data_IF_888927522090
#
_entry.id   IF_888927522090
#
_cell.length_a   1.000
_cell.length_b   1.000
_cell.length_c   1.000
_cell.angle_alpha   90.00
_cell.angle_beta   90.00
_cell.angle_gamma   90.00
#
_symmetry.space_group_name_H-M   'P 1'
#
loop_
_entity.id
_entity.type
_entity.pdbx_description
1 polymer ?
#
# COMPACT_ATOMS: atom_id res chain seq x y z
N UNK A 1 -26.45 2.55 8.81
CA UNK A 1 -27.21 1.89 9.72
C UNK A 1 -26.82 0.61 8.24
N UNK A 2 -27.08 0.61 6.92
CA UNK A 2 -26.51 -0.49 6.03
C UNK A 2 -26.48 -1.67 6.67
N UNK A 3 -24.90 -1.78 7.22
CA UNK A 3 -24.11 -2.83 8.19
C UNK A 3 -24.95 -3.56 9.11
N UNK A 4 -25.92 -2.54 10.22
CA UNK A 4 -26.70 -3.20 10.90
C UNK A 4 -27.46 -4.16 10.38
N UNK A 5 -28.48 -3.49 9.36
CA UNK A 5 -29.78 -4.50 8.81
C UNK A 5 -29.13 -5.55 7.78
N UNK A 6 -27.75 -5.54 7.02
CA UNK A 6 -26.88 -6.64 6.57
C UNK A 6 -26.60 -7.71 7.43
N UNK A 7 -26.17 -7.22 8.52
CA UNK A 7 -26.29 -8.26 9.58
C UNK A 7 -26.74 -8.75 9.82
N UNK A 8 -28.30 -8.30 10.32
CA UNK A 8 -29.89 -8.65 10.93
C UNK A 8 -29.98 -9.71 9.94
N UNK A 9 -30.07 -9.24 8.24
CA UNK A 9 -30.35 -10.16 7.62
C UNK A 9 -29.34 -11.06 6.84
N UNK A 10 -28.35 -11.28 7.45
CA UNK A 10 -27.52 -12.64 7.34
C UNK A 10 -27.79 -13.93 8.72
N UNK A 11 -27.66 -13.09 9.74
CA UNK A 11 -28.31 -13.95 10.67
C UNK A 11 -29.74 -14.95 10.65
N UNK A 12 -30.94 -14.37 9.93
CA UNK A 12 -31.85 -14.22 10.01
C UNK A 12 -31.77 -15.51 8.84
N UNK A 13 -31.04 -15.35 7.94
CA UNK A 13 -30.86 -16.35 6.80
C UNK A 13 -29.36 -17.73 7.55
N UNK A 14 -29.41 -17.76 8.70
CA UNK A 14 -28.18 -18.98 9.03
C UNK A 14 -26.55 -18.95 9.29
N UNK A 15 -26.40 -17.45 9.43
CA UNK A 15 -25.39 -17.05 9.50
C UNK A 15 -24.55 -17.12 11.03
N UNK A 16 -23.65 -17.48 11.64
CA UNK A 16 -23.31 -17.47 12.90
C UNK A 16 -22.12 -16.45 13.23
N UNK A 17 -21.13 -16.37 12.32
CA UNK A 17 -20.24 -15.96 13.04
C UNK A 17 -19.89 -14.56 11.97
N UNK A 18 -19.28 -13.78 12.05
CA UNK A 18 -18.89 -12.66 11.18
C UNK A 18 -17.27 -12.39 11.16
N UNK A 19 -17.80 -11.14 10.18
CA UNK A 19 -15.95 -10.58 10.32
C UNK A 19 -16.14 -8.71 9.19
N UNK A 20 -15.53 -8.38 9.70
CA UNK A 20 -15.18 -7.02 9.51
C UNK A 20 -14.40 -6.56 8.43
N UNK A 21 -14.17 -5.94 7.45
CA UNK A 21 -13.29 -5.70 6.42
C UNK A 21 -13.08 -4.33 6.13
N UNK A 22 -12.18 -3.45 6.03
CA UNK A 22 -11.93 -2.41 5.22
C UNK A 22 -10.86 -1.83 4.69
N UNK A 23 -11.05 -1.23 3.87
CA UNK A 23 -9.47 -1.13 3.06
C UNK A 23 -10.17 0.53 2.31
N UNK A 24 -9.04 1.43 3.38
CA UNK A 24 -8.83 2.95 3.00
C UNK A 24 -7.86 3.76 2.60
N UNK A 25 -7.01 3.02 2.37
CA UNK A 25 -5.71 3.91 2.19
C UNK A 25 -4.35 3.02 1.26
N UNK A 26 -3.75 3.05 0.49
CA UNK A 26 -2.55 2.03 -0.54
C UNK A 26 -1.31 3.53 0.25
N UNK A 27 -0.10 2.62 0.51
CA UNK A 27 1.02 3.50 0.67
C UNK A 27 1.28 4.81 1.40
N UNK A 28 0.22 4.06 3.36
CA UNK A 28 0.76 5.50 3.95
C UNK A 28 2.31 5.38 4.53
N UNK A 29 2.53 6.44 4.58
CA UNK A 29 4.01 6.61 5.15
C UNK A 29 3.85 7.00 6.50
N UNK A 30 3.03 7.09 7.44
CA UNK A 30 2.97 7.73 8.82
C UNK A 30 2.64 5.97 9.64
N UNK A 31 2.73 6.70 10.84
CA UNK A 31 2.47 5.03 11.65
C UNK A 31 1.62 5.21 12.73
N UNK A 32 0.61 6.44 12.65
CA UNK A 32 -0.55 6.66 13.49
C UNK A 32 -1.38 6.55 12.61
N UNK A 33 -1.83 6.35 11.47
CA UNK A 33 -2.93 5.95 10.10
C UNK A 33 -3.66 4.72 10.24
N UNK A 34 -2.71 3.36 10.77
CA UNK A 34 -3.15 2.09 11.39
C UNK A 34 -4.03 2.16 12.38
N UNK A 35 -3.32 2.66 13.65
CA UNK A 35 -4.07 2.17 14.79
C UNK A 35 -5.37 3.03 14.63
N UNK A 36 -5.24 4.57 14.37
CA UNK A 36 -6.47 4.98 14.08
C UNK A 36 -7.74 4.47 13.05
N UNK A 37 -7.31 3.94 12.16
CA UNK A 37 -8.21 2.78 11.45
C UNK A 37 -8.52 2.03 12.19
N UNK A 38 -7.41 0.95 13.28
CA UNK A 38 -8.14 -0.28 13.72
C UNK A 38 -9.34 0.15 15.16
N UNK A 39 -8.92 1.37 15.71
CA UNK A 39 -9.65 2.51 16.80
C UNK A 39 -11.38 2.44 16.21
N UNK A 40 -11.55 3.11 14.61
CA UNK A 40 -12.63 3.27 14.07
C UNK A 40 -13.18 1.88 14.07
N UNK A 41 -12.54 0.63 13.59
CA UNK A 41 -13.19 -0.42 12.95
C UNK A 41 -13.21 -1.57 14.14
N UNK A 42 -12.48 -1.24 15.62
CA UNK A 42 -12.69 -1.44 16.79
C UNK A 42 -14.05 -1.22 17.44
N UNK A 43 -14.48 0.46 17.49
CA UNK A 43 -15.56 0.48 18.06
C UNK A 43 -16.99 0.30 16.96
N UNK A 44 -16.70 0.18 15.54
CA UNK A 44 -17.91 -0.37 14.36
C UNK A 44 -18.31 -1.76 14.82
N UNK A 45 -17.34 -2.57 15.35
CA UNK A 45 -17.59 -4.08 15.92
C UNK A 45 -18.30 -3.75 17.07
N UNK A 46 -18.12 -2.95 18.18
CA UNK A 46 -18.50 -2.83 19.10
C UNK A 46 -20.42 -2.32 19.15
N UNK A 47 -20.12 -1.55 18.47
CA UNK A 47 -21.70 -1.34 18.09
C UNK A 47 -22.13 -2.42 17.26
N UNK A 48 -21.78 -2.70 15.90
CA UNK A 48 -22.91 -3.67 15.40
C UNK A 48 -22.98 -5.04 16.56
N UNK A 49 -22.19 -5.06 17.31
CA UNK A 49 -21.90 -6.82 18.20
C UNK A 49 -23.83 -6.17 18.58
N UNK A 50 -23.24 -4.65 19.64
CA UNK A 50 -24.56 -4.37 20.78
C UNK A 50 -25.80 -4.36 19.90
N UNK A 51 -25.82 -3.83 18.77
CA UNK A 51 -27.36 -3.59 17.96
C UNK A 51 -27.72 -4.61 17.55
N UNK A 52 -26.74 -5.76 16.82
CA UNK A 52 -27.51 -6.99 16.20
C UNK A 52 -27.41 -8.11 17.16
N UNK A 53 -26.45 -8.67 17.99
CA UNK A 53 -26.09 -9.60 18.88
C UNK A 53 -25.29 -10.27 17.67
N UNK A 54 -24.77 -9.78 17.00
CA UNK A 54 -24.00 -10.67 15.67
C UNK A 54 -22.97 -11.01 16.32
N UNK A 55 -21.66 -12.20 16.50
CA UNK A 55 -20.71 -12.51 16.73
C UNK A 55 -19.61 -12.25 16.12
N UNK A 56 -18.84 -11.36 16.37
CA UNK A 56 -17.93 -10.42 15.35
C UNK A 56 -16.54 -11.79 15.73
N UNK A 57 -16.05 -12.51 15.30
CA UNK A 57 -14.99 -13.28 15.11
C UNK A 57 -13.64 -12.72 14.74
N UNK A 58 -13.24 -11.87 13.57
CA UNK A 58 -12.28 -11.03 13.06
C UNK A 58 -12.98 -9.93 12.52
N UNK A 59 -11.92 -9.19 12.82
CA UNK A 59 -11.49 -7.48 11.74
C UNK A 59 -10.56 -7.93 11.44
N UNK A 60 -10.34 -7.83 9.82
CA UNK A 60 -9.48 -7.34 9.05
C UNK A 60 -8.80 -5.63 8.64
N UNK A 61 -7.99 -5.38 9.22
CA UNK A 61 -7.67 -3.72 8.99
C UNK A 61 -6.97 -3.42 7.75
N UNK A 62 -6.79 -4.94 6.49
CA UNK A 62 -6.66 -4.98 5.53
C UNK A 62 -5.05 -4.48 5.59
N UNK A 63 -4.37 -3.21 3.87
CA UNK A 63 -3.09 -2.96 3.61
C UNK A 63 -2.97 -1.67 4.15
N UNK A 64 -2.22 -1.09 3.00
CA UNK A 64 -2.04 0.00 3.12
C UNK A 64 -1.09 0.65 4.03
N UNK A 65 -0.34 0.36 4.99
CA UNK A 65 1.32 0.30 5.15
C UNK A 65 2.03 0.31 4.03
N UNK A 66 2.84 1.63 3.84
CA UNK A 66 3.57 1.89 2.78
C UNK A 66 5.02 1.83 3.46
N UNK A 67 5.84 1.76 2.04
CA UNK A 67 7.25 1.89 2.26
C UNK A 67 7.75 3.16 1.45
N UNK A 68 9.32 3.37 1.82
CA UNK A 68 10.14 4.84 1.50
C UNK A 68 10.15 4.31 -0.25
N UNK A 69 9.35 4.66 -1.31
CA UNK A 69 10.23 4.88 -2.81
C UNK A 69 10.87 5.41 -2.74
N UNK A 70 11.49 6.70 -2.41
CA UNK A 70 12.74 8.18 -2.20
C UNK A 70 13.19 7.20 -1.22
N UNK A 71 14.70 7.67 -1.52
CA UNK A 71 16.26 7.92 -0.89
C UNK A 71 15.99 8.75 0.43
N UNK A 72 15.27 9.60 0.79
CA UNK A 72 14.92 10.75 1.22
C UNK A 72 13.78 10.82 2.54
N UNK A 73 12.72 9.86 2.04
CA UNK A 73 11.76 8.87 2.79
C UNK A 73 11.89 8.12 3.68
N UNK A 74 11.17 8.82 5.21
CA UNK A 74 11.18 7.77 6.33
C UNK A 74 10.28 6.27 6.48
N UNK A 75 11.40 5.00 6.37
CA UNK A 75 10.39 4.02 6.23
C UNK A 75 9.34 4.01 7.93
N UNK A 76 8.82 3.49 7.67
CA UNK A 76 7.52 2.68 8.88
C UNK A 76 7.66 2.02 9.73
N UNK A 77 7.59 2.70 11.45
CA UNK A 77 7.89 1.67 12.09
C UNK A 77 7.06 0.70 12.57
N UNK A 78 6.75 -0.21 11.39
CA UNK A 78 5.82 -1.92 12.23
C UNK A 78 6.01 -1.81 13.59
N UNK A 79 6.29 -1.81 14.27
CA UNK A 79 6.43 -2.48 15.91
C UNK A 79 6.03 -1.57 16.73
N UNK A 80 5.91 0.03 15.88
CA UNK A 80 5.20 1.50 16.69
C UNK A 80 3.95 1.06 16.20
N UNK A 81 3.61 1.14 14.92
CA UNK A 81 2.05 0.43 14.61
C UNK A 81 1.39 -0.28 15.08
N UNK A 82 1.94 -1.63 15.33
CA UNK A 82 1.61 -2.94 16.10
C UNK A 82 1.00 -2.55 17.54
N UNK A 83 2.19 -1.43 18.16
CA UNK A 83 1.67 -1.02 19.72
C UNK A 83 0.51 -0.55 19.66
N UNK A 84 0.67 0.62 18.37
CA UNK A 84 -0.62 1.26 18.43
C UNK A 84 -2.12 0.86 18.63
N UNK A 85 -2.06 -0.41 17.30
CA UNK A 85 -3.41 -1.36 17.10
C UNK A 85 -3.37 -2.02 19.01
N UNK A 86 -2.56 -2.38 18.82
CA UNK A 86 -3.01 -3.10 20.67
C UNK A 86 -3.34 -2.92 21.85
N UNK A 87 -2.95 -1.45 21.65
CA UNK A 87 -3.23 -0.58 22.77
C UNK A 87 -5.04 0.22 22.55
N UNK A 88 -5.42 0.27 21.05
CA UNK A 88 -6.60 0.17 20.57
C UNK A 88 -7.58 -1.01 20.56
N UNK A 89 -7.19 -2.27 20.61
CA UNK A 89 -7.74 -3.26 21.00
C UNK A 89 -7.72 -3.50 22.34
N UNK A 90 -6.92 -2.99 23.16
CA UNK A 90 -7.04 -3.46 24.70
C UNK A 90 -7.97 -2.31 25.16
N UNK A 91 -8.00 -0.91 24.54
CA UNK A 91 -9.04 0.44 24.88
C UNK A 91 -10.21 -0.11 24.94
N UNK A 92 -10.47 -0.58 23.57
CA UNK A 92 -12.31 -0.29 23.00
C UNK A 92 -12.80 -2.02 22.84
N UNK A 93 -12.18 -3.27 22.59
CA UNK A 93 -12.53 -4.46 22.06
C UNK A 93 -12.55 -5.52 23.95
N UNK A 94 -11.34 -5.32 24.43
CA UNK A 94 -11.22 -6.22 25.70
C UNK A 94 -12.54 -5.44 26.59
N UNK A 95 -12.50 -4.25 27.00
CA UNK A 95 -13.60 -3.68 27.88
C UNK A 95 -15.10 -4.16 27.30
N UNK A 96 -15.46 -4.57 26.50
CA UNK A 96 -16.68 -4.65 25.45
C UNK A 96 -16.78 -6.98 25.75
N UNK A 97 -15.70 -6.73 26.14
CA UNK A 97 -16.35 -8.36 25.89
C UNK A 97 -15.69 -9.57 24.99
N UNK A 98 -15.14 -8.59 24.22
CA UNK A 98 -14.51 -8.99 22.41
C UNK A 98 -13.08 -9.21 22.55
N UNK A 99 -12.49 -9.65 23.76
CA UNK A 99 -11.11 -9.83 23.66
C UNK A 99 -10.60 -11.40 23.05
N UNK A 100 -11.46 -12.24 22.52
CA UNK A 100 -11.48 -12.93 21.58
C UNK A 100 -11.22 -12.66 19.97
N UNK A 101 -11.77 -11.95 19.93
CA UNK A 101 -11.69 -11.30 18.06
C UNK A 101 -10.55 -11.52 17.55
N UNK A 102 -10.55 -12.05 16.64
CA UNK A 102 -8.79 -12.21 15.87
C UNK A 102 -8.63 -11.07 14.56
N UNK A 103 -7.31 -10.18 14.94
CA UNK A 103 -7.31 -9.54 13.91
C UNK A 103 -6.21 -9.67 13.41
N UNK A 104 -6.26 -9.45 11.48
CA UNK A 104 -5.96 -10.19 10.11
C UNK A 104 -5.61 -8.60 9.85
N UNK A 105 -4.62 -9.05 8.81
CA UNK A 105 -3.95 -7.83 7.99
C UNK A 105 -3.41 -8.27 6.52
N UNK A 106 -3.17 -7.59 5.72
CA UNK A 106 -2.69 -7.82 4.04
C UNK A 106 -1.77 -6.93 3.95
N UNK A 107 -0.83 -6.50 4.49
CA UNK A 107 0.65 -5.65 4.11
C UNK A 107 1.19 -6.33 3.12
N UNK A 108 1.18 -7.20 2.22
CA UNK A 108 1.60 -7.15 0.99
C UNK A 108 2.73 -6.62 0.25
N UNK A 109 2.53 -5.04 -0.10
CA UNK A 109 3.80 -3.88 -0.39
C UNK A 109 5.05 -4.00 0.85
N UNK A 110 4.22 -3.46 2.54
CA UNK A 110 5.49 -3.85 3.39
C UNK A 110 6.36 -4.49 3.54
N UNK A 111 5.59 -6.03 3.13
CA UNK A 111 6.86 -7.27 3.63
C UNK A 111 7.65 -7.63 2.29
N UNK A 112 7.38 -6.94 1.15
CA UNK A 112 7.92 -7.60 -0.14
C UNK A 112 8.59 -6.23 -0.61
N UNK A 113 8.24 -5.76 -1.00
CA UNK A 113 8.16 -4.13 -1.88
C UNK A 113 9.68 -3.66 -1.60
N UNK A 114 10.40 -3.38 -0.51
CA UNK A 114 11.33 -3.17 -0.20
C UNK A 114 12.36 -3.61 -1.18
N UNK A 115 12.41 -5.50 -1.21
CA UNK A 115 13.47 -6.31 -1.88
C UNK A 115 13.46 -6.42 -3.02
N UNK A 116 12.44 -6.49 -3.63
CA UNK A 116 12.42 -6.33 -4.84
C UNK A 116 12.64 -5.03 -6.15
N UNK A 117 13.29 -5.45 -7.06
CA UNK A 117 13.94 -4.66 -8.38
C UNK A 117 13.45 -5.15 -9.76
N UNK A 118 13.05 -4.22 -10.25
CA UNK A 118 13.08 -4.39 -11.75
C UNK A 118 14.24 -4.30 -12.73
N UNK A 119 14.98 -4.79 -12.88
CA UNK A 119 16.71 -4.66 -13.54
C UNK A 119 15.97 -4.81 -15.26
N UNK A 120 16.69 -4.12 -16.03
CA UNK A 120 16.65 -3.74 -17.31
C UNK A 120 17.18 -3.06 -18.04
N UNK A 121 17.64 -3.15 -19.12
CA UNK A 121 18.88 -2.87 -19.99
C UNK A 121 18.60 -1.65 -20.73
N UNK A 122 19.46 -0.19 -20.59
CA UNK A 122 19.21 0.68 -21.91
C UNK A 122 19.50 0.06 -23.14
N UNK A 123 18.45 -0.49 -24.25
CA UNK A 123 18.58 -0.01 -25.43
C UNK A 123 19.43 0.81 -26.44
N UNK A 124 18.60 2.20 -26.70
CA UNK A 124 19.06 3.42 -27.45
C UNK A 124 18.84 4.61 -26.33
N UNK A 125 19.09 5.54 -27.03
CA UNK A 125 18.89 6.69 -26.19
C UNK A 125 17.79 7.80 -27.74
N UNK A 126 17.57 9.00 -27.55
CA UNK A 126 16.82 9.69 -28.10
C UNK A 126 16.74 10.67 -27.64
N UNK A 127 17.43 12.26 -28.70
CA UNK A 127 17.52 13.18 -28.24
C UNK A 127 17.10 13.95 -29.58
N UNK A 128 15.49 14.73 -28.59
CA UNK A 128 15.02 15.82 -29.08
C UNK A 128 14.54 16.77 -29.06
N UNK A 129 13.30 17.06 -28.60
CA UNK A 129 12.53 17.99 -27.52
C UNK A 129 12.84 17.96 -26.24
N UNK A 130 13.05 16.13 -25.94
CA UNK A 130 13.66 15.91 -24.75
C UNK A 130 14.50 14.71 -24.94
N UNK A 131 15.20 14.60 -23.52
CA UNK A 131 15.99 13.49 -23.83
C UNK A 131 14.96 12.66 -22.97
N UNK A 132 15.38 10.98 -24.10
CA UNK A 132 14.61 9.63 -23.84
C UNK A 132 15.53 8.44 -23.49
N UNK A 133 15.10 7.83 -23.07
CA UNK A 133 16.46 6.29 -22.56
C UNK A 133 14.65 5.26 -22.98
N UNK A 134 15.21 4.17 -23.54
CA UNK A 134 14.60 3.31 -24.01
C UNK A 134 15.05 1.88 -23.56
N UNK A 135 13.92 1.26 -22.94
CA UNK A 135 14.91 0.13 -22.02
C UNK A 135 13.75 -1.67 -22.75
N UNK A 136 13.94 -2.28 -22.59
CA UNK A 136 13.71 -3.40 -22.61
C UNK A 136 13.01 -4.43 -21.86
N UNK A 137 12.32 -3.60 -20.87
CA UNK A 137 11.00 -3.79 -20.18
C UNK A 137 9.92 -2.88 -20.74
N UNK A 138 8.57 -2.99 -20.21
CA UNK A 138 7.63 -2.01 -20.68
C UNK A 138 6.41 -2.35 -19.62
N UNK A 139 5.63 -1.65 -19.59
CA UNK A 139 4.42 -1.35 -18.22
C UNK A 139 3.59 -2.56 -17.76
N UNK A 140 3.71 -3.59 -18.74
CA UNK A 140 3.80 -5.02 -18.69
C UNK A 140 4.10 -5.18 -17.33
N UNK A 141 5.77 -5.07 -17.02
CA UNK A 141 6.58 -5.29 -16.40
C UNK A 141 6.71 -4.80 -14.70
N UNK A 142 6.09 -3.72 -14.95
CA UNK A 142 5.71 -2.57 -13.60
C UNK A 142 4.87 -1.68 -13.91
N UNK A 143 3.36 -1.88 -13.83
CA UNK A 143 2.13 -0.75 -14.49
C UNK A 143 2.57 0.26 -13.52
N UNK A 144 2.69 0.45 -12.30
CA UNK A 144 2.34 1.45 -11.08
C UNK A 144 3.19 2.83 -11.55
N UNK A 145 4.01 2.93 -12.59
CA UNK A 145 4.63 4.57 -13.02
C UNK A 145 3.38 4.75 -13.96
N UNK A 146 3.72 3.79 -15.25
CA UNK A 146 2.06 4.36 -16.72
C UNK A 146 0.98 4.39 -15.99
N UNK A 147 0.25 3.63 -14.98
CA UNK A 147 -0.94 3.97 -14.56
C UNK A 147 -1.36 4.66 -13.53
N UNK A 148 -0.94 4.85 -12.74
CA UNK A 148 -0.79 5.67 -11.28
C UNK A 148 0.23 7.11 -11.26
N UNK A 149 0.83 7.49 -12.29
CA UNK A 149 2.41 8.29 -12.17
C UNK A 149 3.05 8.04 -10.96
N UNK A 150 3.63 6.85 -10.50
CA UNK A 150 3.90 6.18 -9.07
C UNK A 150 5.20 6.52 -9.55
N UNK A 151 6.07 6.97 -8.27
CA UNK A 151 7.47 7.36 -8.21
C UNK A 151 7.91 5.66 -7.94
N UNK A 152 9.05 5.15 -9.00
CA UNK A 152 9.55 4.51 -8.72
C UNK A 152 11.12 4.80 -8.57
N UNK A 153 12.44 4.57 -7.61
CA UNK A 153 13.95 4.52 -7.64
C UNK A 153 14.51 3.97 -8.63
N UNK A 154 15.02 4.91 -9.37
CA UNK A 154 16.13 4.48 -10.25
C UNK A 154 17.56 4.35 -10.20
N UNK A 155 18.26 3.59 -10.48
CA UNK A 155 19.78 3.10 -10.01
C UNK A 155 20.13 2.93 -10.94
N UNK A 156 21.20 3.70 -11.85
CA UNK A 156 21.81 3.44 -12.70
C UNK A 156 23.27 2.32 -12.53
N UNK A 157 23.61 1.26 -12.87
CA UNK A 157 24.31 0.32 -12.45
C UNK A 157 25.74 0.92 -13.14
N UNK A 158 26.99 0.47 -11.76
CA UNK A 158 27.96 1.30 -12.46
C UNK A 158 28.03 2.80 -12.09
N UNK A 159 27.07 3.56 -11.82
CA UNK A 159 26.75 4.99 -12.17
C UNK A 159 26.28 5.36 -10.53
N UNK A 160 26.39 5.09 -9.30
CA UNK A 160 25.69 4.92 -8.32
C UNK A 160 26.09 6.42 -7.49
N UNK A 161 27.48 6.52 -7.86
CA UNK A 161 28.26 7.82 -7.32
C UNK A 161 28.36 8.97 -8.11
N UNK A 162 27.67 8.71 -9.22
CA UNK A 162 28.05 9.87 -10.76
C UNK A 162 26.43 10.86 -10.85
N UNK A 163 27.16 12.10 -10.40
CA UNK A 163 26.15 13.31 -10.30
C UNK A 163 24.87 13.10 -11.14
N UNK A 164 23.45 13.13 -10.50
CA UNK A 164 22.10 12.98 -11.33
C UNK A 164 21.80 14.10 -12.03
N UNK A 165 22.58 15.10 -12.91
CA UNK A 165 22.33 15.86 -13.52
C UNK A 165 21.61 15.83 -15.05
N UNK A 166 21.49 15.39 -15.54
CA UNK A 166 20.38 14.73 -16.96
C UNK A 166 19.59 14.38 -16.46
N UNK A 167 18.89 14.74 -17.10
CA UNK A 167 16.90 15.16 -17.42
C UNK A 167 16.23 13.70 -18.49
N UNK A 168 15.96 13.15 -18.20
CA UNK A 168 15.51 12.09 -19.04
C UNK A 168 14.34 12.03 -19.04
N UNK A 169 13.45 11.38 -19.48
CA UNK A 169 11.91 10.02 -20.12
C UNK A 169 12.79 8.96 -19.94
N UNK A 170 12.30 7.85 -18.86
CA UNK A 170 12.45 6.83 -19.36
C UNK A 170 11.35 5.70 -19.72
N UNK A 171 11.41 4.86 -20.92
CA UNK A 171 10.35 4.43 -21.66
C UNK A 171 10.37 2.99 -22.22
N UNK A 172 9.71 2.30 -22.10
CA UNK A 172 9.52 0.93 -22.62
C UNK A 172 9.53 0.51 -24.42
N UNK A 173 9.08 -0.23 -24.40
CA UNK A 173 9.21 -0.82 -25.69
C UNK A 173 7.60 -0.96 -26.44
N UNK A 174 6.63 -0.53 -25.39
CA UNK A 174 4.89 -0.51 -26.42
C UNK A 174 4.81 0.43 -27.13
N UNK A 175 3.57 0.43 -27.85
CA UNK A 175 3.18 1.55 -29.09
C UNK A 175 2.33 1.97 -27.76
N UNK A 176 2.66 2.53 -26.98
CA UNK A 176 2.05 3.44 -26.27
C UNK A 176 2.61 4.55 -25.08
N UNK A 177 1.69 5.77 -24.74
CA UNK A 177 2.41 7.06 -24.53
C UNK A 177 2.88 6.65 -23.39
N UNK A 178 2.17 6.04 -22.48
CA UNK A 178 1.98 6.07 -20.94
C UNK A 178 2.62 5.37 -20.28
N UNK A 179 3.84 4.13 -21.62
CA UNK A 179 4.66 3.14 -21.38
C UNK A 179 6.11 3.80 -20.92
N UNK A 180 6.38 4.35 -19.77
CA UNK A 180 6.72 5.31 -19.21
C UNK A 180 7.51 4.49 -17.35
N UNK A 181 8.11 4.31 -17.15
CA UNK A 181 8.83 4.26 -15.85
C UNK A 181 9.24 5.57 -15.39
N UNK A 182 9.53 6.39 -15.65
CA UNK A 182 9.53 7.98 -15.21
C UNK A 182 9.40 8.75 -15.84
N UNK A 183 9.37 10.13 -15.65
CA UNK A 183 9.20 11.13 -16.76
C UNK A 183 9.67 12.61 -16.13
N UNK A 184 11.01 12.92 -16.96
CA UNK A 184 11.44 14.70 -16.25
C UNK A 184 12.75 13.91 -15.00
N UNK A 185 13.22 12.36 -15.26
CA UNK A 185 14.03 12.05 -14.30
C UNK A 185 15.52 12.27 -14.12
N UNK A 186 15.72 12.94 -12.93
CA UNK A 186 17.26 13.66 -13.31
C UNK A 186 18.02 11.59 -13.08
N UNK A 187 19.39 11.83 -13.34
CA UNK A 187 19.63 10.48 -13.77
C UNK A 187 21.80 10.82 -13.74
N UNK A 188 22.32 10.19 -13.76
CA UNK A 188 23.73 10.41 -14.49
C UNK A 188 23.22 10.24 -16.06
N UNK A 189 24.43 10.82 -16.71
CA UNK A 189 24.51 10.34 -18.18
C UNK A 189 24.90 9.20 -18.33
N UNK A 190 23.95 8.60 -19.47
CA UNK A 190 23.68 7.26 -19.48
C UNK A 190 24.70 7.63 -21.16
#
# INVERSE_FOLDING_TARGET
DQMAEAYTRLMAAGAEQFGIHSFLASNTVTDDYYPKLAGILFELAVRLHKRTGAKIKFINLSGGVGIAYRPDQRSNDIAAIGEGVRKKFEEILVPAGMGDVAIFTEMGRFMLAPYGALVTTVLHQKHIYKEYIGVDACAANLMRPAMYGSYHHITVLGKEDTPCDHKYDVTGGLCENNDKFAIDRMLPEI
#
